data_IF_373335399787
#
_entry.id   IF_373335399787
#
_cell.length_a   1.000
_cell.length_b   1.000
_cell.length_c   1.000
_cell.angle_alpha   90.00
_cell.angle_beta   90.00
_cell.angle_gamma   90.00
#
_symmetry.space_group_name_H-M   'P 1'
#
loop_
_entity.id
_entity.type
_entity.pdbx_description
1 polymer ?
#
# COMPACT_ATOMS: atom_id res chain seq x y z
N UNK A 1 -25.25 -4.49 -22.90
CA UNK A 1 -25.51 -2.64 -22.88
C UNK A 1 -23.63 -3.15 -22.79
N UNK A 2 -23.28 -2.90 -24.39
CA UNK A 2 -21.88 -3.17 -24.74
C UNK A 2 -21.56 -1.48 -24.73
N UNK A 3 -20.85 -1.23 -23.62
CA UNK A 3 -20.26 0.22 -23.61
C UNK A 3 -19.22 0.65 -24.55
N UNK A 4 -19.53 0.75 -25.63
CA UNK A 4 -18.63 1.72 -26.86
C UNK A 4 -17.96 2.90 -26.13
N UNK A 5 -16.71 2.56 -25.50
CA UNK A 5 -15.42 3.18 -25.02
C UNK A 5 -15.09 4.46 -26.33
N UNK A 6 -15.52 5.37 -26.32
CA UNK A 6 -15.15 6.36 -27.47
C UNK A 6 -13.86 6.52 -27.79
N UNK A 7 -12.82 6.56 -28.75
CA UNK A 7 -11.92 6.99 -28.87
C UNK A 7 -11.17 7.49 -28.29
N UNK A 8 -10.12 7.41 -27.68
CA UNK A 8 -9.53 8.37 -27.11
C UNK A 8 -8.63 9.60 -27.81
N UNK A 9 -9.46 10.63 -27.87
CA UNK A 9 -9.30 12.09 -28.25
C UNK A 9 -8.28 12.80 -27.28
N UNK A 10 -7.27 12.77 -27.71
CA UNK A 10 -5.83 13.13 -27.50
C UNK A 10 -5.73 14.33 -26.61
N UNK A 11 -6.75 15.31 -26.48
CA UNK A 11 -7.10 16.10 -25.71
C UNK A 11 -7.70 15.94 -24.65
N UNK A 12 -8.66 14.58 -24.42
CA UNK A 12 -9.41 14.82 -23.03
C UNK A 12 -8.11 14.13 -21.98
N UNK A 13 -8.10 14.62 -20.52
CA UNK A 13 -7.48 14.41 -19.93
C UNK A 13 -7.93 12.80 -19.36
N UNK A 14 -6.86 11.63 -19.23
CA UNK A 14 -6.76 10.41 -18.97
C UNK A 14 -6.39 10.06 -17.70
N UNK A 15 -7.57 9.75 -17.46
CA UNK A 15 -8.25 9.36 -15.84
C UNK A 15 -7.12 8.26 -15.35
N UNK A 16 -6.76 8.22 -14.39
CA UNK A 16 -6.03 6.69 -13.83
C UNK A 16 -6.27 6.74 -12.44
N UNK A 17 -6.65 5.33 -11.63
CA UNK A 17 -7.05 5.25 -10.92
C UNK A 17 -6.06 3.71 -10.40
N UNK A 18 -6.37 3.89 -8.78
CA UNK A 18 -5.46 2.16 -8.56
C UNK A 18 -6.74 2.58 -7.16
N UNK A 19 -7.03 0.89 -6.82
CA UNK A 19 -7.92 0.29 -5.58
C UNK A 19 -7.05 -0.32 -4.74
N UNK A 20 -6.93 -0.54 -3.31
CA UNK A 20 -6.80 -0.96 -2.53
C UNK A 20 -7.89 -1.63 -1.64
N UNK A 21 -7.54 -2.31 -0.75
CA UNK A 21 -8.92 -2.60 0.63
C UNK A 21 -8.12 -3.88 1.49
N UNK A 22 -9.05 -3.53 2.77
CA UNK A 22 -8.98 -4.35 3.65
C UNK A 22 -10.13 -4.85 3.86
N UNK A 23 -10.98 -5.93 4.85
CA UNK A 23 -11.87 -6.34 5.05
C UNK A 23 -13.26 -5.16 5.38
N UNK A 24 -12.42 -3.92 6.12
CA UNK A 24 -13.19 -3.03 6.88
C UNK A 24 -13.23 -1.46 6.38
N UNK A 25 -11.95 -1.37 5.00
CA UNK A 25 -12.16 -0.18 4.02
C UNK A 25 -11.34 -0.51 2.48
N UNK A 26 -12.38 0.00 1.82
CA UNK A 26 -11.80 -0.03 0.19
C UNK A 26 -11.54 1.49 0.11
N UNK A 27 -9.94 1.51 -0.35
CA UNK A 27 -9.38 3.02 -0.90
C UNK A 27 -9.42 3.17 -2.43
N UNK A 28 -9.65 4.11 -3.29
CA UNK A 28 -9.74 4.49 -4.34
C UNK A 28 -8.73 5.73 -4.32
N UNK A 29 -7.55 5.84 -5.16
CA UNK A 29 -6.69 6.32 -5.95
C UNK A 29 -7.31 7.18 -7.12
N UNK A 30 -7.60 8.06 -7.41
CA UNK A 30 -8.47 9.43 -9.18
C UNK A 30 -7.20 10.22 -8.98
N UNK A 31 -7.10 9.87 -10.15
CA UNK A 31 -5.76 11.73 -11.12
C UNK A 31 -5.83 11.06 -12.30
N UNK A 32 -5.55 12.46 -12.68
CA UNK A 32 -5.84 13.00 -14.37
C UNK A 32 -4.35 13.13 -14.59
N UNK A 33 -4.16 12.66 -16.00
CA UNK A 33 -2.60 12.99 -16.59
C UNK A 33 -1.12 12.28 -16.14
N UNK A 34 -1.61 11.62 -14.48
CA UNK A 34 -0.30 11.00 -13.88
C UNK A 34 -0.59 9.84 -13.34
N UNK A 35 0.21 8.67 -12.98
CA UNK A 35 -0.19 7.42 -12.55
C UNK A 35 -0.57 7.77 -10.94
N UNK A 36 -0.80 6.79 -10.40
CA UNK A 36 -1.41 6.91 -8.79
C UNK A 36 -1.01 5.39 -8.37
N UNK A 37 -0.71 5.25 -6.95
CA UNK A 37 -1.20 4.21 -6.12
C UNK A 37 -1.26 4.14 -4.76
N UNK A 38 -2.28 3.45 -4.38
CA UNK A 38 -2.79 3.61 -3.10
C UNK A 38 -2.81 1.96 -2.19
N UNK A 39 -2.43 2.29 -1.27
CA UNK A 39 -2.72 0.77 -0.26
C UNK A 39 -3.20 1.17 1.22
N UNK A 40 -3.75 0.24 1.96
CA UNK A 40 -4.27 0.02 2.89
C UNK A 40 -4.12 -0.94 3.63
N UNK A 41 -3.91 -0.99 4.58
CA UNK A 41 -3.52 -1.78 5.83
C UNK A 41 -4.69 -2.11 6.73
N UNK A 42 -4.88 -2.94 7.80
CA UNK A 42 -5.19 -2.46 9.42
C UNK A 42 -4.28 -2.96 10.16
N UNK A 43 -4.39 -2.32 10.88
CA UNK A 43 -3.24 -2.00 11.77
C UNK A 43 -2.93 -3.04 12.96
N UNK A 44 -4.23 -4.00 12.82
CA UNK A 44 -4.71 -4.52 13.97
C UNK A 44 -4.41 -5.83 13.80
N UNK A 45 -3.94 -6.42 12.18
CA UNK A 45 -3.57 -7.56 11.31
C UNK A 45 -2.96 -8.24 12.27
N UNK A 46 -2.93 -9.57 12.78
CA UNK A 46 -2.13 -10.46 13.28
C UNK A 46 -1.29 -11.19 12.13
N UNK A 47 -0.22 -10.62 12.03
CA UNK A 47 0.91 -11.71 11.27
C UNK A 47 1.25 -12.95 12.37
N UNK A 48 0.85 -14.23 11.34
CA UNK A 48 1.60 -15.07 12.11
C UNK A 48 2.60 -15.71 12.22
N UNK A 49 3.94 -14.66 11.32
CA UNK A 49 5.16 -14.91 10.90
C UNK A 49 5.32 -13.75 12.04
N UNK A 50 6.67 -13.93 12.33
CA UNK A 50 7.98 -13.01 12.92
C UNK A 50 8.19 -11.71 11.59
N UNK A 51 7.63 -10.77 12.08
CA UNK A 51 7.46 -9.22 11.23
C UNK A 51 8.76 -8.92 10.81
N UNK A 52 9.78 -9.01 12.12
CA UNK A 52 11.32 -8.74 11.49
C UNK A 52 11.94 -9.44 10.32
N UNK A 53 11.36 -10.84 10.47
CA UNK A 53 11.61 -11.98 8.94
C UNK A 53 11.42 -11.77 8.15
N UNK A 54 9.79 -10.97 8.19
CA UNK A 54 9.30 -10.69 6.86
C UNK A 54 10.24 -9.65 6.07
N UNK A 55 10.81 -8.72 7.40
CA UNK A 55 11.18 -7.08 6.99
C UNK A 55 12.68 -7.20 6.40
N UNK A 56 13.62 -8.39 6.44
CA UNK A 56 14.37 -9.26 6.18
C UNK A 56 14.69 -9.32 4.34
N UNK A 57 13.46 -9.75 4.31
CA UNK A 57 13.16 -10.32 2.65
C UNK A 57 12.51 -9.04 1.96
N UNK A 58 12.12 -8.19 2.33
CA UNK A 58 11.39 -7.31 1.77
C UNK A 58 11.83 -5.58 1.88
N UNK A 59 12.28 -5.54 2.87
CA UNK A 59 12.69 -3.96 3.28
C UNK A 59 14.31 -3.79 2.84
N UNK A 60 14.75 -2.81 2.55
CA UNK A 60 16.00 -2.49 2.81
C UNK A 60 17.19 -3.03 3.87
N UNK A 61 18.01 -2.72 4.13
CA UNK A 61 18.82 -3.21 5.51
C UNK A 61 18.85 -1.80 6.10
N UNK A 62 18.60 -0.46 5.92
CA UNK A 62 17.84 0.82 6.14
C UNK A 62 16.89 0.57 7.51
N UNK A 63 15.45 0.27 6.99
CA UNK A 63 14.34 0.28 7.10
C UNK A 63 14.62 -0.99 8.13
N UNK A 64 15.14 -2.41 7.91
CA UNK A 64 15.46 -3.46 8.58
C UNK A 64 16.19 -3.30 9.89
N UNK A 65 16.93 -2.45 10.60
CA UNK A 65 17.81 -1.58 11.18
C UNK A 65 16.51 -1.14 11.68
N UNK A 66 16.32 -0.02 11.45
CA UNK A 66 14.95 0.87 11.96
C UNK A 66 14.12 0.27 12.87
N UNK A 67 13.07 -0.53 12.31
CA UNK A 67 12.31 -1.92 12.67
C UNK A 67 13.60 -2.61 14.08
N UNK A 68 14.44 -3.20 13.80
CA UNK A 68 15.19 -4.34 15.08
C UNK A 68 15.54 -3.02 16.14
N UNK A 69 15.51 -1.97 15.92
CA UNK A 69 15.58 -0.89 17.15
C UNK A 69 14.27 -0.43 18.43
N UNK A 70 13.02 -0.80 17.65
CA UNK A 70 12.05 -0.96 18.50
C UNK A 70 11.76 -1.99 19.27
N UNK A 71 11.95 -1.91 20.21
CA UNK A 71 11.62 -3.02 21.44
C UNK A 71 10.05 -3.58 22.08
N UNK A 72 9.28 -2.30 21.72
CA UNK A 72 7.57 -2.98 22.04
C UNK A 72 7.33 -3.54 20.51
N UNK A 73 7.09 -4.59 21.17
CA UNK A 73 6.24 -5.66 19.67
C UNK A 73 5.12 -5.41 19.37
N UNK A 74 3.86 -4.60 19.44
CA UNK A 74 3.31 -3.51 19.05
C UNK A 74 3.52 -2.60 18.29
N UNK A 75 4.23 -1.86 19.10
CA UNK A 75 4.85 -0.45 18.08
C UNK A 75 5.60 -0.97 16.99
N UNK A 76 6.57 -1.76 16.97
CA UNK A 76 7.40 -2.62 15.93
C UNK A 76 6.75 -3.04 14.60
N UNK A 77 4.98 -3.59 14.94
CA UNK A 77 4.55 -4.56 14.20
C UNK A 77 3.30 -2.94 13.77
N UNK A 78 3.24 -1.89 14.28
CA UNK A 78 2.17 -0.94 13.42
C UNK A 78 3.67 0.02 12.87
N UNK A 79 5.24 0.21 13.37
CA UNK A 79 6.26 0.41 12.61
C UNK A 79 6.20 -0.13 11.01
N UNK A 80 6.80 -1.29 11.18
CA UNK A 80 6.17 -2.42 9.93
C UNK A 80 5.03 -1.97 9.30
N UNK A 81 3.95 -1.93 9.46
CA UNK A 81 2.62 -2.18 8.30
C UNK A 81 2.85 -0.45 8.16
N UNK A 82 3.23 0.47 8.36
CA UNK A 82 3.73 1.95 7.91
C UNK A 82 4.40 1.62 6.83
N UNK A 83 5.80 1.28 6.92
CA UNK A 83 6.77 0.80 6.38
C UNK A 83 6.08 -0.06 5.03
N UNK A 84 5.10 -0.54 4.83
CA UNK A 84 4.44 -1.80 4.28
C UNK A 84 3.44 -1.06 3.15
N UNK A 85 3.03 0.13 3.63
CA UNK A 85 2.07 0.89 2.94
C UNK A 85 2.32 2.11 2.19
N UNK A 86 3.62 2.58 2.13
CA UNK A 86 4.79 3.63 1.69
C UNK A 86 4.41 3.88 0.56
#
# INVERSE_FOLDING_TARGET
PELDLEKDDDSNPKLQFNISHTDSLIACGVTVNAPVGIDVEDKTRKTKSDVLALAKRFYSSQEVSFLSSVTDAEAQREEFIKLWTL
#
